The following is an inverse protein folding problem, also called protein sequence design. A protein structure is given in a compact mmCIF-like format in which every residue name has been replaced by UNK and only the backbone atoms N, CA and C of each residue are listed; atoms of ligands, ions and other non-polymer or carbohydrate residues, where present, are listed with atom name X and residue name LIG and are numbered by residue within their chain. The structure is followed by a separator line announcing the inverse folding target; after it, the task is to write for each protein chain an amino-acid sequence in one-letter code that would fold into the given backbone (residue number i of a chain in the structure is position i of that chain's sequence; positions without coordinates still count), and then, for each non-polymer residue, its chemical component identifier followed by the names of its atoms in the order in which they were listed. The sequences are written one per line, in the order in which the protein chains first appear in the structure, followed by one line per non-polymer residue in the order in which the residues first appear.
data_IF_799593350708
#
_entry.id   IF_799593350708
#
_cell.length_a   1.000
_cell.length_b   1.000
_cell.length_c   1.000
_cell.angle_alpha   90.00
_cell.angle_beta   90.00
_cell.angle_gamma   90.00
#
_symmetry.space_group_name_H-M   'P 1'
#
loop_
_entity.id
_entity.type
_entity.pdbx_description
1 polymer ?
#
# COMPACT_ATOMS: atom_id res chain seq x y z
N UNK A 1 -7.99 34.15 5.96
CA UNK A 1 -6.58 33.30 6.27
C UNK A 1 -5.80 34.10 6.21
N UNK A 2 -4.70 34.16 7.94
CA UNK A 2 -3.61 34.37 7.86
C UNK A 2 -2.25 34.70 7.32
N UNK A 3 -1.97 35.53 6.60
CA UNK A 3 -0.56 35.46 5.89
C UNK A 3 0.54 35.74 7.13
N UNK A 4 1.15 34.27 7.15
CA UNK A 4 2.41 34.48 8.25
C UNK A 4 4.23 35.09 7.04
N UNK A 5 4.95 35.61 7.31
CA UNK A 5 6.38 35.91 7.25
C UNK A 5 7.14 34.64 6.59
N UNK A 6 7.00 34.26 5.07
CA UNK A 6 7.74 33.32 4.56
C UNK A 6 6.58 32.38 3.86
N UNK A 7 5.73 32.72 4.02
CA UNK A 7 3.88 31.92 3.75
C UNK A 7 3.64 32.84 2.06
N UNK A 8 3.51 32.52 1.38
CA UNK A 8 2.88 33.33 -0.17
C UNK A 8 1.65 32.21 -0.78
N UNK A 9 1.49 30.80 0.13
CA UNK A 9 0.44 30.28 -0.44
C UNK A 9 -0.08 29.26 0.39
N UNK A 10 -1.57 28.59 0.82
CA UNK A 10 -2.14 27.84 1.02
C UNK A 10 -2.59 26.55 0.19
N UNK A 11 -2.57 25.48 0.52
CA UNK A 11 -3.28 24.61 -0.03
C UNK A 11 -4.44 24.00 0.19
N UNK A 12 -5.49 24.03 -0.58
CA UNK A 12 -6.71 23.40 -0.06
C UNK A 12 -7.02 21.82 -0.63
N UNK A 13 -6.83 20.92 0.04
CA UNK A 13 -7.43 19.61 0.52
C UNK A 13 -9.32 19.37 0.30
N UNK A 14 -9.14 19.34 -1.31
CA UNK A 14 -11.32 19.02 -1.55
C UNK A 14 -11.04 17.49 -1.90
N UNK A 15 -11.97 16.49 -0.96
CA UNK A 15 -11.74 15.66 -1.01
C UNK A 15 -13.14 14.57 -1.87
N UNK A 16 -14.16 15.62 -2.21
CA UNK A 16 -15.05 15.72 -2.66
C UNK A 16 -15.74 16.89 -3.68
N UNK A 17 -14.49 16.89 -4.43
CA UNK A 17 -14.84 18.00 -5.79
C UNK A 17 -15.49 19.53 -5.17
N UNK A 18 -16.20 19.86 -3.45
CA UNK A 18 -16.51 20.43 -3.37
C UNK A 18 -16.62 21.96 -3.77
N UNK A 19 -15.10 22.23 -4.29
CA UNK A 19 -14.73 23.51 -4.66
C UNK A 19 -15.63 23.98 -6.33
N UNK A 20 -15.73 22.55 -6.91
CA UNK A 20 -16.68 22.59 -8.23
C UNK A 20 -18.34 23.12 -8.03
N UNK A 21 -18.43 23.25 -6.62
CA UNK A 21 -20.00 23.79 -6.29
C UNK A 21 -20.02 24.89 -5.84
N UNK A 22 -18.88 25.64 -5.32
CA UNK A 22 -18.68 26.48 -4.94
C UNK A 22 -17.87 27.94 -5.49
N UNK A 23 -19.16 28.23 -7.11
CA UNK A 23 -18.59 29.25 -7.75
C UNK A 23 -18.97 30.29 -6.97
N UNK A 24 -18.08 30.57 -6.34
CA UNK A 24 -17.96 31.83 -6.14
C UNK A 24 -16.84 32.96 -5.89
N UNK A 25 -16.99 34.23 -6.42
CA UNK A 25 -15.97 35.08 -7.03
C UNK A 25 -15.09 35.41 -6.02
N UNK A 26 -15.87 35.78 -4.66
CA UNK A 26 -15.46 36.28 -3.52
C UNK A 26 -14.18 35.25 -2.89
N UNK A 27 -14.38 33.66 -3.13
CA UNK A 27 -13.83 32.82 -2.84
C UNK A 27 -12.79 32.36 -3.58
N UNK A 28 -12.69 32.22 -5.06
CA UNK A 28 -11.61 32.23 -6.06
C UNK A 28 -10.73 33.23 -6.09
N UNK A 29 -10.84 34.65 -5.31
CA UNK A 29 -9.78 35.75 -5.86
C UNK A 29 -10.54 36.11 -7.46
N UNK A 30 -10.28 37.26 -7.21
CA UNK A 30 -9.94 38.13 -8.44
C UNK A 30 -9.51 36.90 -9.84
N UNK A 31 -10.29 37.67 -10.61
CA UNK A 31 -10.25 36.46 -12.21
C UNK A 31 -8.66 36.69 -12.65
N UNK A 32 -7.71 35.99 -12.84
CA UNK A 32 -6.57 36.10 -13.12
C UNK A 32 -7.00 36.75 -14.76
N UNK A 33 -6.19 38.08 -15.29
CA UNK A 33 -6.31 38.72 -16.29
C UNK A 33 -6.49 37.78 -17.34
N UNK A 34 -7.04 37.65 -18.43
CA UNK A 34 -7.17 36.98 -19.55
C UNK A 34 -5.68 36.81 -20.52
N UNK A 35 -4.88 35.67 -20.44
CA UNK A 35 -3.53 35.58 -21.04
C UNK A 35 -3.59 35.71 -22.45
N UNK A 36 -3.89 37.01 -23.01
CA UNK A 36 -3.96 37.42 -24.39
C UNK A 36 -2.50 37.34 -25.07
N UNK A 37 -3.10 36.59 -26.42
CA UNK A 37 -1.54 36.55 -26.80
C UNK A 37 -1.12 37.63 -27.43
N UNK A 38 0.14 37.08 -27.14
CA UNK A 38 1.13 38.43 -27.65
C UNK A 38 1.58 38.32 -28.58
N UNK A 39 0.50 37.91 -29.78
CA UNK A 39 1.01 38.60 -31.16
C UNK A 39 -0.57 39.07 -31.75
N UNK A 40 -1.65 38.60 -31.35
CA UNK A 40 -2.80 39.09 -31.81
C UNK A 40 -3.73 39.81 -30.96
N UNK A 41 -2.97 39.94 -29.14
CA UNK A 41 -3.27 40.59 -28.26
C UNK A 41 -5.14 40.35 -27.71
N UNK A 42 -5.62 38.96 -28.64
CA UNK A 42 -7.13 38.43 -28.36
C UNK A 42 -7.05 37.20 -27.34
N UNK A 43 -8.25 37.14 -27.03
CA UNK A 43 -8.41 36.19 -26.16
C UNK A 43 -9.75 35.37 -26.30
N UNK A 44 -10.04 34.15 -27.05
CA UNK A 44 -8.93 33.14 -27.67
C UNK A 44 -8.30 33.72 -28.64
N UNK A 45 -7.01 33.20 -28.56
CA UNK A 45 -5.91 33.32 -29.71
C UNK A 45 -6.57 33.21 -31.16
N UNK A 46 -6.74 34.36 -32.08
CA UNK A 46 -7.07 33.96 -33.34
C UNK A 46 -6.41 34.11 -34.68
N UNK A 47 -4.61 34.27 -33.45
CA UNK A 47 -4.17 33.84 -34.69
C UNK A 47 -4.29 32.70 -35.60
N UNK A 48 -3.84 32.71 -36.83
CA UNK A 48 -4.38 31.14 -37.55
C UNK A 48 -2.68 30.00 -37.09
N UNK A 49 -3.47 29.37 -36.69
CA UNK A 49 -2.51 28.24 -36.31
C UNK A 49 -1.74 27.47 -37.37
N UNK A 50 -0.42 27.58 -36.98
CA UNK A 50 0.17 27.00 -38.14
C UNK A 50 -0.30 26.06 -38.17
N UNK A 51 -0.50 25.53 -39.49
CA UNK A 51 -0.72 24.27 -40.28
C UNK A 51 0.52 23.08 -39.82
N UNK A 52 -0.08 22.63 -38.79
CA UNK A 52 0.32 21.26 -38.29
C UNK A 52 1.70 20.54 -39.82
N UNK A 53 2.93 20.89 -39.81
CA UNK A 53 3.19 20.37 -41.04
C UNK A 53 2.93 18.94 -41.00
N UNK A 54 2.73 18.02 -42.52
CA UNK A 54 2.14 16.83 -43.13
C UNK A 54 3.31 15.55 -42.10
N UNK A 55 2.89 14.93 -42.13
CA UNK A 55 4.06 13.51 -41.37
C UNK A 55 5.08 13.41 -42.22
N UNK A 56 6.33 13.28 -41.84
CA UNK A 56 7.68 13.05 -42.31
C UNK A 56 7.66 11.78 -43.06
N UNK A 57 6.89 11.39 -42.51
CA UNK A 57 7.45 9.40 -43.24
C UNK A 57 6.26 9.38 -44.05
N UNK A 58 4.68 9.61 -44.06
CA UNK A 58 3.59 9.64 -44.65
C UNK A 58 2.95 10.46 -45.55
N UNK A 59 3.75 11.76 -45.15
CA UNK A 59 3.16 13.48 -45.76
C UNK A 59 2.00 13.54 -45.63
N UNK A 60 0.92 12.91 -45.04
CA UNK A 60 -0.74 12.81 -44.84
C UNK A 60 -0.82 13.81 -43.89
N UNK A 61 -1.58 14.36 -43.85
CA UNK A 61 -2.34 15.17 -42.69
C UNK A 61 -4.58 14.54 -42.65
N UNK A 62 -4.70 14.13 -41.62
CA UNK A 62 -4.46 13.30 -40.31
C UNK A 62 -3.28 12.32 -40.76
N UNK A 63 -2.08 12.01 -40.22
CA UNK A 63 -0.60 11.32 -40.48
C UNK A 63 -1.46 9.99 -40.80
N UNK A 64 -1.62 8.85 -41.63
CA UNK A 64 -1.80 7.64 -41.47
C UNK A 64 -0.67 6.51 -41.49
N UNK A 65 0.79 6.33 -41.10
CA UNK A 65 1.55 5.82 -40.60
C UNK A 65 0.64 5.02 -39.61
N UNK A 66 0.85 3.51 -39.58
CA UNK A 66 0.74 2.63 -38.87
C UNK A 66 1.18 3.10 -37.36
N UNK A 67 0.67 3.39 -36.82
CA UNK A 67 1.30 3.14 -35.29
C UNK A 67 1.55 1.90 -34.89
N UNK A 68 3.13 1.25 -34.76
CA UNK A 68 3.56 0.27 -34.36
C UNK A 68 2.28 -0.31 -33.23
N UNK A 69 1.84 -1.58 -33.35
CA UNK A 69 0.78 -2.28 -32.42
C UNK A 69 1.67 -1.42 -30.94
N UNK A 70 0.64 -1.28 -29.99
CA UNK A 70 1.54 -1.06 -28.77
C UNK A 70 1.81 -2.17 -28.24
N UNK A 71 3.08 -2.32 -27.83
CA UNK A 71 3.32 -3.76 -27.72
C UNK A 71 3.24 -3.31 -26.28
N UNK A 72 3.01 -5.25 -25.15
CA UNK A 72 2.88 -5.15 -24.19
C UNK A 72 4.09 -4.15 -23.30
N UNK A 73 3.65 -3.65 -22.43
CA UNK A 73 5.01 -2.77 -21.76
C UNK A 73 6.22 -3.98 -20.55
N UNK A 74 7.39 -3.68 -21.03
CA UNK A 74 8.03 -5.09 -20.67
C UNK A 74 8.26 -4.99 -19.30
N UNK A 75 7.94 -3.94 -18.38
CA UNK A 75 7.93 -3.88 -17.25
C UNK A 75 7.27 -4.45 -16.39
N UNK A 76 5.41 -4.08 -16.64
CA UNK A 76 4.34 -4.35 -16.26
C UNK A 76 3.38 -5.70 -17.11
N UNK A 77 3.75 -5.49 -17.92
CA UNK A 77 3.12 -6.44 -19.45
C UNK A 77 1.64 -6.34 -19.35
N UNK A 78 1.47 -4.94 -19.24
CA UNK A 78 0.13 -4.33 -19.58
C UNK A 78 0.03 -3.14 -21.06
N UNK A 79 -1.16 -3.86 -21.60
CA UNK A 79 -1.34 -3.00 -22.32
C UNK A 79 -3.11 -2.19 -22.16
N UNK A 80 -3.47 -0.64 -21.87
CA UNK A 80 -1.75 0.23 -22.04
C UNK A 80 -1.10 -0.10 -20.83
N UNK A 81 -0.17 0.47 -21.06
CA UNK A 81 1.21 0.44 -19.64
C UNK A 81 0.71 1.38 -18.34
N UNK A 82 0.43 0.89 -17.22
CA UNK A 82 0.46 1.39 -15.84
C UNK A 82 1.58 2.01 -15.20
N UNK A 83 2.39 1.21 -15.97
CA UNK A 83 4.11 2.06 -15.18
C UNK A 83 4.03 3.30 -15.21
N UNK A 84 3.26 4.40 -15.73
CA UNK A 84 3.34 6.17 -15.52
C UNK A 84 3.70 6.33 -14.29
N UNK A 85 2.98 5.77 -13.51
CA UNK A 85 2.94 6.08 -11.89
C UNK A 85 3.42 5.58 -11.26
N UNK A 86 4.49 4.63 -11.56
CA UNK A 86 5.50 4.13 -11.02
C UNK A 86 7.04 4.70 -10.84
N UNK A 87 7.31 4.82 -9.59
CA UNK A 87 8.74 5.97 -9.48
C UNK A 87 9.96 4.70 -8.78
N UNK A 88 11.31 4.72 -8.99
CA UNK A 88 12.17 3.98 -8.99
C UNK A 88 12.65 4.72 -7.99
N UNK A 89 12.95 4.20 -6.48
CA UNK A 89 13.78 4.84 -5.44
C UNK A 89 15.06 4.14 -4.96
N UNK A 90 16.00 4.50 -5.09
CA UNK A 90 17.70 4.20 -4.92
C UNK A 90 17.81 4.30 -3.09
N UNK A 91 17.82 3.39 -2.42
CA UNK A 91 18.28 2.74 -1.16
C UNK A 91 19.58 3.36 -0.89
N UNK A 92 20.08 3.25 0.15
CA UNK A 92 21.31 4.17 0.29
C UNK A 92 22.28 2.41 0.37
N UNK A 93 21.54 0.99 0.13
CA UNK A 93 22.50 0.23 -0.28
C UNK A 93 23.02 -0.47 -2.03
N UNK A 94 22.23 1.17 -2.63
CA UNK A 94 22.43 0.77 -3.96
C UNK A 94 21.45 0.33 -4.45
N UNK A 95 20.12 -0.82 -4.17
CA UNK A 95 18.98 -1.51 -4.20
C UNK A 95 18.26 -0.32 -4.96
N UNK A 96 17.04 -0.74 -5.90
CA UNK A 96 15.96 -0.26 -6.40
C UNK A 96 14.38 -0.65 -5.91
N UNK A 97 13.78 0.21 -5.30
CA UNK A 97 12.74 -0.13 -4.97
C UNK A 97 11.78 0.64 -6.26
N UNK A 98 10.82 -0.26 -6.51
CA UNK A 98 9.74 0.21 -7.10
C UNK A 98 8.14 0.73 -6.82
N UNK A 99 8.21 1.85 -6.86
CA UNK A 99 6.72 2.65 -5.75
C UNK A 99 5.91 3.54 -6.74
N UNK A 100 4.38 3.57 -6.26
CA UNK A 100 3.92 4.59 -6.89
C UNK A 100 4.16 5.76 -6.78
N UNK A 101 3.73 6.54 -7.82
CA UNK A 101 3.87 8.21 -7.79
C UNK A 101 2.57 8.42 -7.12
N UNK A 102 2.60 8.91 -5.88
CA UNK A 102 1.47 9.49 -5.37
C UNK A 102 1.81 10.84 -5.23
N UNK A 103 0.99 12.07 -5.66
CA UNK A 103 1.26 13.79 -4.74
C UNK A 103 0.28 13.88 -3.87
N UNK A 104 0.01 12.42 -3.08
CA UNK A 104 -1.08 12.76 -1.88
C UNK A 104 -0.63 12.04 -0.39
N UNK A 105 0.61 11.43 -0.65
CA UNK A 105 1.22 10.45 0.98
C UNK A 105 2.47 11.44 1.30
N UNK A 106 1.92 12.02 2.38
CA UNK A 106 3.12 12.84 2.91
C UNK A 106 3.52 11.82 4.32
N UNK A 107 4.33 11.92 4.34
CA UNK A 107 4.93 11.25 5.34
C UNK A 107 5.75 12.22 6.38
N UNK A 108 5.72 11.81 8.30
CA UNK A 108 6.68 12.56 8.86
C UNK A 108 7.88 11.93 9.15
N UNK A 109 8.55 13.06 9.60
CA UNK A 109 9.70 12.02 10.27
C UNK A 109 9.20 12.12 11.99
N UNK A 110 9.96 11.60 12.72
CA UNK A 110 9.71 11.18 14.46
C UNK A 110 9.57 12.78 15.38
N UNK A 111 10.23 13.61 14.42
CA UNK A 111 10.09 15.58 14.80
C UNK A 111 9.05 15.71 14.01
N UNK A 112 8.00 15.46 13.51
CA UNK A 112 7.04 16.03 13.06
C UNK A 112 7.06 16.80 11.54
N UNK A 113 8.20 16.79 10.94
CA UNK A 113 8.59 17.64 9.73
C UNK A 113 7.81 16.39 8.97
N UNK A 114 7.48 16.93 7.88
CA UNK A 114 7.11 16.19 6.29
C UNK A 114 8.76 15.79 5.90
N UNK A 115 8.70 14.68 5.30
CA UNK A 115 9.61 14.09 4.48
C UNK A 115 9.21 13.20 2.77
N UNK A 116 9.98 13.10 2.09
CA UNK A 116 9.68 12.49 0.69
C UNK A 116 9.51 11.24 0.95
N UNK A 117 8.88 10.36 0.32
CA UNK A 117 8.65 9.24 0.41
C UNK A 117 10.16 8.56 -0.19
N UNK A 118 11.07 8.78 -0.78
CA UNK A 118 12.09 8.13 -0.97
C UNK A 118 12.61 8.22 0.51
N UNK A 119 13.12 9.33 1.48
CA UNK A 119 13.61 10.02 2.48
C UNK A 119 12.79 8.94 3.27
N UNK A 120 11.70 8.54 3.32
CA UNK A 120 10.64 7.95 4.49
C UNK A 120 11.40 6.28 4.58
N UNK A 121 11.56 5.92 2.75
CA UNK A 121 12.02 4.34 3.05
C UNK A 121 13.55 4.27 2.86
N UNK A 122 14.25 5.88 2.84
CA UNK A 122 15.67 5.02 3.22
C UNK A 122 16.17 5.17 5.07
N UNK A 123 15.19 5.80 5.60
CA UNK A 123 15.03 5.41 6.66
C UNK A 123 14.93 4.70 7.52
N UNK A 124 13.39 4.48 7.06
CA UNK A 124 12.71 2.71 7.82
C UNK A 124 14.15 1.77 7.30
N UNK A 125 14.70 1.92 5.90
CA UNK A 125 15.57 0.69 5.54
C UNK A 125 16.65 0.78 6.24
N UNK A 126 17.01 1.81 6.91
CA UNK A 126 18.13 2.15 8.26
C UNK A 126 17.53 2.02 9.28
N UNK A 127 16.48 1.34 9.88
CA UNK A 127 16.08 0.82 10.76
C UNK A 127 16.09 -0.36 11.31
N UNK A 128 16.04 -0.74 10.20
CA UNK A 128 15.24 -2.70 9.74
C UNK A 128 16.42 -3.64 10.44
N UNK A 129 17.80 -3.25 10.24
CA UNK A 129 18.78 -3.85 10.88
C UNK A 129 18.58 -3.75 12.52
N UNK A 130 18.61 -2.61 12.91
CA UNK A 130 17.62 -2.83 14.64
C UNK A 130 16.69 -3.40 14.81
N UNK A 131 16.19 -4.04 14.23
CA UNK A 131 14.53 -5.01 14.29
C UNK A 131 14.76 -6.12 14.13
N UNK A 132 15.38 -6.69 12.75
CA UNK A 132 15.93 -8.08 12.72
C UNK A 132 16.93 -7.80 11.34
N UNK A 133 17.45 -8.68 11.12
CA UNK A 133 18.75 -8.92 10.25
C UNK A 133 18.69 -10.22 9.31
N UNK A 134 17.65 -10.65 8.67
CA UNK A 134 17.44 -12.21 7.89
C UNK A 134 16.00 -11.93 7.67
N UNK A 135 15.49 -12.22 6.62
CA UNK A 135 13.84 -12.68 6.26
C UNK A 135 13.40 -13.55 6.98
N UNK A 136 14.42 -14.33 7.18
CA UNK A 136 14.14 -15.45 8.33
C UNK A 136 13.87 -15.31 9.82
N UNK A 137 14.41 -14.36 10.06
CA UNK A 137 14.02 -13.64 11.49
C UNK A 137 13.20 -13.09 11.38
N UNK A 138 12.72 -12.04 10.16
CA UNK A 138 11.51 -11.27 10.40
C UNK A 138 10.51 -12.59 10.06
N UNK A 139 10.43 -13.47 9.35
CA UNK A 139 9.34 -14.25 9.34
C UNK A 139 9.13 -15.21 10.83
N UNK A 140 10.12 -15.74 11.38
CA UNK A 140 9.85 -16.05 12.46
C UNK A 140 9.87 -15.34 13.69
N UNK A 141 9.20 -13.51 13.75
CA UNK A 141 9.35 -12.97 14.96
C UNK A 141 7.87 -12.41 14.15
N UNK A 142 7.62 -12.62 13.05
CA UNK A 142 5.99 -12.02 12.44
C UNK A 142 5.11 -13.34 12.42
N UNK A 143 5.60 -14.53 12.56
CA UNK A 143 4.42 -15.87 12.48
C UNK A 143 4.26 -15.85 13.81
N UNK A 144 4.74 -15.70 15.10
CA UNK A 144 4.12 -15.30 16.32
C UNK A 144 3.49 -14.11 16.69
N UNK A 145 1.79 -14.06 17.41
CA UNK A 145 1.36 -12.99 17.40
C UNK A 145 1.80 -12.09 18.32
N UNK A 146 2.73 -12.77 19.79
CA UNK A 146 3.14 -12.00 20.36
C UNK A 146 5.05 -11.52 20.10
N UNK A 147 5.59 -12.00 19.41
CA UNK A 147 7.13 -11.17 18.98
C UNK A 147 6.80 -10.28 18.01
N UNK A 148 5.69 -10.50 17.26
CA UNK A 148 4.99 -9.83 15.93
C UNK A 148 4.28 -8.20 16.89
N UNK A 149 3.86 -8.39 17.59
CA UNK A 149 3.49 -6.91 18.31
C UNK A 149 4.77 -6.58 18.86
N UNK A 150 5.32 -7.18 19.76
CA UNK A 150 6.41 -6.42 20.09
C UNK A 150 7.66 -6.11 18.84
N UNK A 151 7.59 -6.48 17.67
CA UNK A 151 8.24 -5.70 16.59
C UNK A 151 7.53 -4.54 16.26
N UNK A 152 5.91 -4.37 16.16
CA UNK A 152 4.87 -3.44 16.04
C UNK A 152 5.55 -2.58 16.33
N UNK A 153 5.73 -2.87 18.10
CA UNK A 153 5.67 -1.66 19.20
C UNK A 153 6.80 -0.97 18.54
N UNK A 154 8.03 -1.22 18.64
CA UNK A 154 9.39 -1.19 18.02
C UNK A 154 9.13 -0.13 17.06
N UNK A 155 8.54 -0.76 15.92
CA UNK A 155 8.34 -0.09 15.09
C UNK A 155 7.88 1.61 15.11
N UNK A 156 6.55 1.21 16.03
CA UNK A 156 5.73 3.02 16.16
C UNK A 156 6.69 3.16 16.80
N UNK A 157 7.67 3.24 17.72
CA UNK A 157 8.60 3.74 18.88
C UNK A 157 9.59 4.32 17.94
N UNK A 158 10.33 3.89 16.72
CA UNK A 158 10.70 4.29 15.46
C UNK A 158 10.65 5.37 14.63
N UNK A 159 8.79 5.52 14.58
CA UNK A 159 8.37 6.62 13.99
C UNK A 159 7.55 5.71 12.79
N UNK A 160 7.86 5.07 12.64
CA UNK A 160 7.25 3.88 11.61
C UNK A 160 5.36 2.84 12.49
N UNK A 161 4.54 3.82 12.78
CA UNK A 161 3.10 3.24 13.30
C UNK A 161 2.28 2.76 12.12
N UNK A 162 1.39 1.91 12.38
CA UNK A 162 0.51 1.48 11.89
C UNK A 162 -0.18 2.23 10.03
N UNK A 163 -0.33 3.18 10.46
CA UNK A 163 -0.57 4.57 10.16
C UNK A 163 0.30 4.40 8.30
N UNK A 164 1.39 4.97 8.90
CA UNK A 164 2.54 5.16 7.97
C UNK A 164 3.53 3.77 6.78
N UNK A 165 3.04 2.43 8.03
CA UNK A 165 2.96 1.21 7.02
C UNK A 165 2.11 0.74 6.49
N UNK A 166 0.55 1.35 6.45
CA UNK A 166 -0.59 1.29 5.54
C UNK A 166 0.09 2.37 4.63
N UNK A 167 0.65 3.11 4.63
CA UNK A 167 0.66 4.10 3.55
C UNK A 167 1.96 3.49 2.69
N UNK A 168 2.88 3.30 3.44
CA UNK A 168 3.82 3.00 2.62
C UNK A 168 3.33 1.32 1.67
N UNK A 169 1.98 0.83 2.24
CA UNK A 169 1.61 -0.42 1.57
C UNK A 169 1.00 0.33 0.24
N UNK A 170 0.60 1.12 -0.08
CA UNK A 170 -0.38 1.66 -0.88
C UNK A 170 1.14 2.20 -1.77
N UNK A 171 2.22 2.77 -1.29
CA UNK A 171 2.78 3.52 -1.73
C UNK A 171 3.60 2.29 -2.71
N UNK A 172 3.95 1.20 -2.33
CA UNK A 172 4.49 0.23 -3.05
C UNK A 172 3.12 -1.09 -3.53
N UNK A 173 2.23 -0.87 -3.93
CA UNK A 173 0.75 -1.36 -4.52
C UNK A 173 0.78 -2.48 -3.97
N UNK A 174 1.34 -2.91 -2.77
CA UNK A 174 0.75 -3.79 -1.78
C UNK A 174 -0.68 -4.04 -1.06
N UNK A 175 -1.62 -3.15 -1.38
CA UNK A 175 -3.13 -2.96 -0.34
C UNK A 175 -3.73 -3.83 -0.02
N UNK A 176 -3.59 -4.98 -0.65
CA UNK A 176 -4.17 -6.40 -0.64
C UNK A 176 -3.14 -7.70 0.00
N UNK A 177 -1.70 -7.05 0.38
CA UNK A 177 -0.86 -7.45 1.21
C UNK A 177 -0.83 -7.61 2.55
N UNK A 178 0.15 -8.51 2.93
CA UNK A 178 0.46 -8.40 4.48
C UNK A 178 1.10 -7.02 4.75
N UNK A 179 1.78 -6.14 6.09
CA UNK A 179 2.18 -5.71 6.13
C UNK A 179 4.12 -6.11 5.95
N UNK A 180 3.51 -7.64 6.49
CA UNK A 180 5.25 -8.56 6.00
C UNK A 180 5.51 -8.39 5.33
N UNK A 181 4.79 -8.25 4.09
CA UNK A 181 5.27 -8.31 2.63
C UNK A 181 6.31 -7.16 2.10
N UNK A 182 5.51 -6.24 2.97
CA UNK A 182 5.92 -4.44 2.39
C UNK A 182 7.19 -4.50 3.29
N UNK A 183 7.48 -5.45 4.90
CA UNK A 183 8.94 -5.27 5.20
C UNK A 183 9.91 -6.04 4.56
N UNK A 184 9.56 -7.38 4.36
CA UNK A 184 10.06 -8.07 3.24
C UNK A 184 10.56 -7.49 2.05
N UNK A 185 10.32 -7.04 1.25
CA UNK A 185 10.07 -6.30 0.04
C UNK A 185 10.74 -4.86 0.22
N UNK A 186 10.76 -4.01 0.92
CA UNK A 186 11.82 -3.22 1.85
C UNK A 186 13.44 -3.39 2.33
N UNK A 187 13.60 -5.01 3.12
CA UNK A 187 14.30 -5.64 3.47
C UNK A 187 15.52 -5.45 1.96
N UNK A 188 14.25 -6.71 1.20
CA UNK A 188 14.86 -7.06 0.04
C UNK A 188 13.98 -6.97 -1.48
N UNK A 189 14.50 -6.51 -2.13
CA UNK A 189 13.25 -6.13 -3.40
C UNK A 189 13.11 -7.08 -4.33
N UNK A 190 13.75 -8.14 -4.01
CA UNK A 190 14.08 -9.18 -5.28
C UNK A 190 12.64 -9.88 -4.92
N UNK A 191 12.16 -9.37 -3.87
CA UNK A 191 10.95 -10.53 -3.15
C UNK A 191 9.30 -9.17 -3.23
N UNK A 192 8.87 -9.96 -4.36
CA UNK A 192 7.63 -9.06 -4.45
C UNK A 192 6.29 -9.64 -3.51
N UNK A 193 5.70 -8.17 -3.02
CA UNK A 193 4.53 -8.72 -2.29
C UNK A 193 3.75 -9.72 -2.60
N UNK A 194 2.94 -10.14 -1.75
CA UNK A 194 2.13 -11.40 -1.88
C UNK A 194 0.68 -10.95 -1.72
N UNK A 195 -0.48 -11.19 -2.44
CA UNK A 195 -1.95 -10.87 -1.38
C UNK A 195 -1.60 -12.16 -0.27
N UNK A 196 -2.75 -11.63 0.36
CA UNK A 196 -3.47 -12.27 1.89
C UNK A 196 -3.92 -13.89 1.09
N UNK A 197 -4.62 -13.47 0.16
CA UNK A 197 -4.78 -14.68 -0.47
C UNK A 197 -4.31 -15.17 -0.76
N UNK A 198 -3.25 -15.36 -1.80
CA UNK A 198 -2.36 -15.99 -2.20
C UNK A 198 -1.46 -16.83 -1.41
N UNK A 199 -1.05 -15.88 0.05
CA UNK A 199 -0.62 -16.13 1.17
C UNK A 199 -1.28 -17.63 1.41
N UNK A 200 -2.88 -17.26 1.97
CA UNK A 200 -3.29 -18.56 2.56
C UNK A 200 -3.69 -19.50 1.61
N UNK A 201 -3.55 -19.61 0.18
CA UNK A 201 -3.89 -20.67 -0.43
C UNK A 201 -2.73 -21.64 -0.77
N UNK A 202 -1.15 -21.16 -0.35
CA UNK A 202 0.07 -20.98 -0.54
C UNK A 202 0.26 -22.49 0.92
N UNK A 203 -0.67 -21.48 1.78
CA UNK A 203 -0.14 -22.05 3.43
C UNK A 203 -1.09 -23.26 3.70
N UNK A 204 -2.66 -23.43 3.02
CA UNK A 204 -3.73 -24.07 3.66
C UNK A 204 -3.18 -25.57 3.47
N UNK A 205 -2.85 -26.02 2.46
CA UNK A 205 -2.62 -27.75 2.65
C UNK A 205 -1.35 -28.03 4.19
N UNK A 206 -0.61 -27.21 4.39
CA UNK A 206 -0.08 -27.64 5.53
C UNK A 206 -0.36 -27.00 6.79
N UNK A 207 -1.11 -26.27 6.46
CA UNK A 207 -2.31 -25.34 8.02
C UNK A 207 -3.09 -26.58 8.40
N UNK A 208 -3.91 -27.34 7.68
CA UNK A 208 -4.81 -28.12 7.80
C UNK A 208 -4.78 -29.82 7.93
N UNK A 209 -3.14 -29.89 7.96
CA UNK A 209 -2.62 -31.44 7.67
C UNK A 209 -3.15 -32.44 8.89
N UNK A 210 -3.00 -31.47 10.09
CA UNK A 210 -2.92 -32.14 11.76
C UNK A 210 -4.42 -31.68 12.36
N UNK A 211 -5.63 -31.35 11.46
CA UNK A 211 -7.07 -30.43 12.30
C UNK A 211 -7.50 -31.23 11.88
N UNK A 212 -8.66 -31.54 12.72
CA UNK A 212 -10.50 -32.18 12.54
C UNK A 212 -10.82 -31.53 11.69
N UNK A 213 -12.26 -31.61 11.90
CA UNK A 213 -12.84 -30.77 10.58
C UNK A 213 -13.77 -29.62 11.57
N UNK A 214 -13.75 -29.79 13.09
CA UNK A 214 -14.08 -28.19 13.58
C UNK A 214 -12.76 -27.55 13.51
N UNK A 215 -11.79 -28.03 13.82
CA UNK A 215 -10.75 -26.83 13.56
C UNK A 215 -10.19 -26.72 12.33
N UNK A 216 -10.85 -27.21 11.53
CA UNK A 216 -10.43 -26.65 9.99
C UNK A 216 -11.69 -25.19 9.70
N UNK A 217 -12.83 -25.78 10.21
CA UNK A 217 -14.19 -24.70 10.04
C UNK A 217 -13.45 -23.68 10.69
N UNK A 218 -12.88 -23.63 11.53
CA UNK A 218 -12.22 -22.45 12.40
C UNK A 218 -11.58 -21.86 12.12
N UNK A 219 -10.38 -22.45 12.05
CA UNK A 219 -9.06 -21.54 10.93
C UNK A 219 -9.53 -20.85 9.49
N UNK A 220 -10.03 -22.05 8.56
CA UNK A 220 -10.93 -21.26 7.93
C UNK A 220 -11.74 -19.78 7.60
N UNK A 221 -12.61 -19.86 9.08
CA UNK A 221 -13.28 -19.11 9.17
C UNK A 221 -12.42 -17.48 9.43
N UNK A 222 -11.39 -17.88 10.22
CA UNK A 222 -10.58 -17.00 10.85
C UNK A 222 -9.25 -16.29 9.33
N UNK A 223 -8.83 -17.30 8.69
CA UNK A 223 -8.33 -16.69 7.48
C UNK A 223 -8.70 -16.02 6.65
N UNK A 224 -10.35 -16.22 6.39
CA UNK A 224 -11.72 -15.39 5.69
C UNK A 224 -11.25 -14.24 6.32
N UNK A 225 -11.44 -13.87 7.56
CA UNK A 225 -11.28 -12.74 8.19
C UNK A 225 -9.97 -12.08 8.33
N UNK A 226 -8.97 -12.39 8.55
CA UNK A 226 -7.44 -12.13 7.91
C UNK A 226 -7.49 -11.69 6.54
N UNK A 227 -7.84 -12.57 5.41
CA UNK A 227 -7.75 -11.91 4.07
C UNK A 227 -8.68 -10.64 3.99
N UNK A 228 -9.45 -10.51 4.46
CA UNK A 228 -10.44 -9.08 4.49
C UNK A 228 -9.95 -8.07 5.11
N UNK A 229 -9.45 -8.54 6.12
CA UNK A 229 -9.35 -7.06 7.54
C UNK A 229 -7.63 -7.02 7.40
N UNK A 230 -7.04 -8.11 7.62
CA UNK A 230 -5.31 -8.16 7.55
C UNK A 230 -5.10 -8.48 8.84
N UNK A 231 -3.85 -8.53 9.23
CA UNK A 231 -3.04 -9.25 10.55
C UNK A 231 -3.53 -9.50 11.67
N UNK A 232 -4.41 -8.11 12.34
CA UNK A 232 -4.91 -7.81 13.01
C UNK A 232 -5.84 -8.78 13.81
N UNK A 233 -6.60 -9.42 12.92
CA UNK A 233 -7.12 -10.23 13.13
C UNK A 233 -6.53 -11.70 13.58
N UNK A 234 -5.55 -11.64 13.09
CA UNK A 234 -4.36 -13.33 13.69
C UNK A 234 -4.12 -12.81 15.33
N UNK A 235 -4.23 -11.73 15.96
CA UNK A 235 -3.75 -11.48 17.22
C UNK A 235 -4.96 -12.39 18.39
N UNK A 236 -4.12 -12.70 19.34
CA UNK A 236 -4.75 -13.96 20.47
C UNK A 236 -5.74 -12.76 21.18
N UNK A 237 -6.05 -11.34 21.40
CA UNK A 237 -6.92 -10.95 21.98
C UNK A 237 -8.33 -10.58 20.85
N UNK A 238 -8.01 -11.11 20.01
CA UNK A 238 -9.45 -11.16 18.66
C UNK A 238 -9.90 -13.02 19.21
N UNK A 239 -9.25 -14.07 19.50
CA UNK A 239 -9.74 -14.95 19.82
C UNK A 239 -11.06 -15.73 20.44
N UNK A 240 -10.97 -14.63 21.64
CA UNK A 240 -12.65 -14.91 22.01
C UNK A 240 -13.63 -13.91 20.89
N UNK A 241 -13.40 -13.32 20.33
CA UNK A 241 -14.51 -12.47 19.23
C UNK A 241 -14.60 -13.62 18.34
N UNK A 242 -13.52 -13.82 17.80
CA UNK A 242 -13.89 -14.99 16.79
C UNK A 242 -14.78 -16.22 16.78
N UNK A 243 -14.04 -16.72 18.30
CA UNK A 243 -15.15 -18.21 18.59
C UNK A 243 -16.18 -17.64 18.68
N UNK A 244 -16.90 -16.32 19.13
CA UNK A 244 -18.51 -15.79 19.46
C UNK A 244 -19.16 -15.49 18.47
N UNK A 245 -18.14 -15.24 17.51
CA UNK A 245 -18.61 -14.52 15.68
C UNK A 245 -19.00 -15.99 14.69
N UNK A 246 -18.05 -16.93 15.11
CA UNK A 246 -18.69 -18.49 14.08
C UNK A 246 -19.52 -19.24 15.27
N UNK A 247 -19.09 -19.16 16.49
CA UNK A 247 -20.75 -19.95 17.43
C UNK A 247 -21.34 -19.13 18.24
N UNK A 248 -22.25 -19.70 18.88
CA UNK A 248 -23.51 -18.74 19.61
C UNK A 248 -22.76 -18.04 20.93
N UNK A 249 -21.91 -19.17 21.16
CA UNK A 249 -21.09 -17.70 22.63
C UNK A 249 -19.71 -18.68 22.13
N UNK A 250 -18.75 -17.94 23.23
CA UNK A 250 -17.07 -17.95 22.96
C UNK A 250 -17.10 -19.99 24.18
N UNK A 251 -17.91 -20.14 24.92
CA UNK A 251 -17.89 -21.36 25.41
C UNK A 251 -18.46 -22.82 24.76
N UNK A 252 -19.79 -22.04 23.72
CA UNK A 252 -19.59 -22.95 23.12
C UNK A 252 -18.41 -23.65 22.21
N UNK A 253 -17.80 -22.26 21.55
CA UNK A 253 -16.97 -22.45 20.18
C UNK A 253 -15.75 -23.51 21.28
N UNK A 254 -15.52 -23.08 22.73
CA UNK A 254 -14.97 -23.65 23.21
C UNK A 254 -14.73 -25.20 23.41
N UNK A 255 -16.24 -25.89 23.83
CA UNK A 255 -16.65 -27.27 23.64
C UNK A 255 -16.39 -27.94 22.42
N UNK A 256 -16.82 -27.01 21.51
CA UNK A 256 -17.00 -27.58 19.94
C UNK A 256 -15.80 -27.57 19.55
N UNK A 257 -14.61 -27.15 19.86
CA UNK A 257 -13.30 -26.89 19.33
C UNK A 257 -12.24 -28.20 20.52
N UNK A 258 -13.22 -28.36 21.26
CA UNK A 258 -12.46 -29.58 22.60
C UNK A 258 -12.39 -29.45 23.83
N UNK A 259 -12.96 -28.05 24.12
CA UNK A 259 -13.14 -28.00 25.50
C UNK A 259 -11.83 -27.30 25.96
N UNK A 260 -10.94 -27.34 25.23
CA UNK A 260 -8.93 -26.73 25.98
C UNK A 260 -8.71 -25.74 25.34
N UNK A 261 -8.87 -24.62 26.26
CA UNK A 261 -8.50 -23.24 26.12
C UNK A 261 -7.13 -23.21 25.36
N UNK A 262 -6.28 -24.10 26.32
CA UNK A 262 -4.57 -23.93 25.68
C UNK A 262 -4.69 -24.36 24.74
N UNK A 263 -5.40 -25.60 24.53
CA UNK A 263 -4.73 -26.42 23.34
C UNK A 263 -5.49 -25.51 22.06
N UNK A 264 -6.86 -24.63 21.81
CA UNK A 264 -7.26 -23.55 20.96
C UNK A 264 -6.45 -22.41 21.38
N UNK A 265 -5.66 -22.44 22.05
CA UNK A 265 -4.69 -21.06 21.87
C UNK A 265 -3.53 -21.39 21.01
N UNK A 266 -2.85 -23.05 21.41
CA UNK A 266 -1.96 -23.44 21.18
C UNK A 266 -2.30 -23.49 19.57
N UNK A 267 -2.84 -23.86 18.87
CA UNK A 267 -4.12 -24.04 17.58
C UNK A 267 -3.72 -22.95 16.53
N UNK A 268 -4.11 -21.81 17.14
CA UNK A 268 -3.91 -20.04 17.09
C UNK A 268 -3.23 -19.28 16.90
N UNK A 269 -1.80 -19.90 17.56
CA UNK A 269 -0.83 -19.91 17.24
C UNK A 269 0.04 -20.70 16.30
N UNK A 270 0.40 -22.00 16.93
CA UNK A 270 0.68 -23.00 15.50
C UNK A 270 0.31 -22.52 14.12
N UNK A 271 -1.21 -22.39 13.75
CA UNK A 271 -1.36 -22.17 12.19
C UNK A 271 -0.64 -21.22 11.54
N UNK A 272 -0.30 -19.94 12.56
CA UNK A 272 0.08 -18.78 11.87
C UNK A 272 1.75 -19.02 11.66
N UNK A 273 2.70 -19.91 12.03
CA UNK A 273 3.90 -20.57 11.55
C UNK A 273 3.68 -20.85 9.73
N UNK A 274 2.68 -21.33 10.08
CA UNK A 274 2.82 -22.82 8.77
C UNK A 274 2.12 -21.05 7.88
N UNK A 275 1.67 -19.97 8.34
CA UNK A 275 1.09 -19.11 7.02
C UNK A 275 2.00 -18.14 6.76
N UNK A 276 3.10 -17.79 7.78
CA UNK A 276 4.33 -17.26 7.28
C UNK A 276 5.60 -18.25 6.56
N UNK A 277 5.30 -19.51 6.83
CA UNK A 277 6.88 -20.12 6.36
C UNK A 277 6.57 -20.89 4.62
N UNK A 278 5.39 -20.29 4.18
CA UNK A 278 5.54 -20.40 2.76
C UNK A 278 5.31 -19.59 1.94
N UNK A 279 6.46 -18.76 1.53
CA UNK A 279 6.96 -18.17 0.39
C UNK A 279 7.82 -19.01 -0.87
#
# INVERSE_FOLDING_TARGET
TRTFDGKDYFTIYDFVDAHQRFLDPEWDGEPEEPVVCDKCNEDPCVCEKKEKKPCKICEEQPCICEVEPLTECEICGNLPCTCRNKVRVRLKNGKELTIQHTTQTMFWDASGKPITSEEFLNNLFGEIPNLFKSEAELRQLWSNPITRRTLLEKLESAGYGIEELNALRKLVDAENSDLFDVLEYVFNSDIKPITRSERVAAAEATIFTLMNEKQKEFIEFVLSKYVETGVGELDQTKLPVLLSSMFQSQQDGIAELGGDVTKIRNLFIEFQQHLYQTA
#
